data_IF_988477527772
#
_entry.id   IF_988477527772
#
_cell.length_a   1.000
_cell.length_b   1.000
_cell.length_c   1.000
_cell.angle_alpha   90.00
_cell.angle_beta   90.00
_cell.angle_gamma   90.00
#
_symmetry.space_group_name_H-M   'P 1'
#
loop_
_entity.id
_entity.type
_entity.pdbx_description
1 polymer ?
#
# COMPACT_ATOMS: atom_id res chain seq x y z
N UNK A 1 -0.66 -0.92 -11.70
CA UNK A 1 -0.27 -1.26 -10.35
C UNK A 1 -1.73 -2.67 -9.80
N UNK A 2 -1.04 -3.19 -8.86
CA UNK A 2 -1.79 -4.09 -8.23
C UNK A 2 -1.64 -4.12 -6.70
N UNK A 3 -2.84 -4.87 -6.03
CA UNK A 3 -2.51 -5.45 -5.11
C UNK A 3 -2.00 -7.03 -4.91
N UNK A 4 -1.30 -7.13 -3.66
CA UNK A 4 -0.45 -8.19 -3.40
C UNK A 4 -1.35 -9.41 -2.75
N UNK A 5 -1.84 -10.29 -3.11
CA UNK A 5 -2.88 -11.74 -2.00
C UNK A 5 -1.95 -11.67 -0.29
N UNK A 6 -0.90 -11.58 -0.47
CA UNK A 6 -0.35 -11.28 0.86
C UNK A 6 -0.39 -9.89 1.87
N UNK A 7 -1.10 -8.93 0.88
CA UNK A 7 -2.12 -7.71 2.08
C UNK A 7 -3.32 -8.39 2.94
N UNK A 8 -3.88 -9.20 2.25
CA UNK A 8 -4.97 -9.81 2.84
C UNK A 8 -4.22 -10.78 4.23
N UNK A 9 -3.30 -10.58 4.70
CA UNK A 9 -2.90 -11.60 5.76
C UNK A 9 -2.77 -10.75 6.96
N UNK A 10 -2.83 -9.08 6.70
CA UNK A 10 -3.03 -7.69 7.57
C UNK A 10 -4.10 -6.60 7.27
N UNK A 11 -5.24 -6.91 6.35
CA UNK A 11 -6.11 -6.54 6.82
C UNK A 11 -7.08 -6.79 7.22
N UNK A 12 -8.33 -6.18 7.74
CA UNK A 12 -9.31 -6.32 8.74
C UNK A 12 -10.13 -5.14 8.31
N UNK A 13 -11.24 -5.65 8.26
CA UNK A 13 -12.85 -4.63 8.62
C UNK A 13 -12.99 -3.55 9.32
N UNK A 14 -12.39 -2.34 9.03
CA UNK A 14 -12.62 -1.31 9.96
C UNK A 14 -13.42 -1.23 10.88
N UNK A 15 -14.84 -1.70 10.30
CA UNK A 15 -15.83 -1.85 11.65
C UNK A 15 -15.91 -2.70 12.49
N UNK A 16 -15.52 -4.04 12.21
CA UNK A 16 -15.96 -5.52 12.86
C UNK A 16 -14.17 -6.24 13.06
N UNK A 17 -13.17 -6.18 12.69
CA UNK A 17 -11.92 -6.38 13.27
C UNK A 17 -12.10 -7.54 12.63
N UNK A 18 -13.09 -8.30 11.55
CA UNK A 18 -13.12 -9.39 11.23
C UNK A 18 -11.97 -9.43 9.84
N UNK A 19 -11.02 -10.54 9.74
CA UNK A 19 -11.04 -11.16 8.02
C UNK A 19 -11.22 -10.45 7.22
N UNK A 20 -11.10 -10.43 6.14
CA UNK A 20 -11.60 -9.62 4.91
C UNK A 20 -11.33 -10.93 3.66
N UNK A 21 -12.39 -11.58 2.85
CA UNK A 21 -11.95 -12.40 2.03
C UNK A 21 -12.42 -11.48 0.32
N UNK A 22 -11.59 -11.77 -0.34
CA UNK A 22 -11.70 -11.26 -1.55
C UNK A 22 -12.54 -12.10 -2.65
N UNK A 23 -13.75 -10.93 -3.24
CA UNK A 23 -14.13 -11.85 -4.29
C UNK A 23 -14.36 -10.91 -6.06
N UNK A 24 -14.47 -11.66 -6.71
CA UNK A 24 -15.10 -10.86 -7.95
C UNK A 24 -13.33 -10.43 -8.61
N UNK A 25 -12.27 -10.75 -8.35
CA UNK A 25 -11.16 -10.29 -8.13
C UNK A 25 -10.54 -10.21 -9.80
N UNK A 26 -10.44 -9.67 -10.57
CA UNK A 26 -9.39 -9.43 -11.68
C UNK A 26 -8.31 -9.13 -11.68
N UNK A 27 -7.09 -10.18 -12.22
CA UNK A 27 -5.95 -10.02 -12.13
C UNK A 27 -4.86 -9.71 -13.46
N UNK A 28 -3.97 -8.75 -13.04
CA UNK A 28 -3.13 -8.46 -13.86
C UNK A 28 -2.34 -9.64 -14.97
N UNK A 29 -2.50 -9.28 -15.86
CA UNK A 29 -2.04 -10.41 -16.96
C UNK A 29 0.18 -9.63 -16.87
N UNK A 30 0.55 -10.57 -16.63
CA UNK A 30 2.71 -10.12 -16.52
C UNK A 30 2.48 -10.49 -17.83
N UNK A 31 2.54 -9.29 -18.28
CA UNK A 31 3.60 -9.84 -19.73
C UNK A 31 5.53 -9.35 -19.54
N UNK A 32 5.89 -10.76 -19.26
CA UNK A 32 7.70 -10.52 -19.83
C UNK A 32 8.12 -10.85 -18.55
N UNK A 33 8.35 -11.76 -17.51
CA UNK A 33 9.71 -12.20 -16.95
C UNK A 33 10.16 -13.25 -17.65
N UNK A 34 11.05 -13.46 -18.20
CA UNK A 34 12.00 -14.57 -18.83
C UNK A 34 11.74 -16.14 -17.82
N UNK A 35 11.30 -16.99 -18.33
CA UNK A 35 11.16 -17.63 -17.90
C UNK A 35 12.69 -18.88 -17.44
N UNK A 36 12.63 -19.24 -16.04
CA UNK A 36 13.70 -19.62 -15.92
C UNK A 36 12.32 -21.14 -15.34
N UNK A 37 12.37 -21.79 -16.53
CA UNK A 37 11.64 -23.09 -16.26
C UNK A 37 12.63 -24.11 -15.66
N UNK A 38 11.85 -24.37 -14.30
CA UNK A 38 12.18 -25.91 -13.65
C UNK A 38 11.10 -27.13 -14.25
N UNK A 39 12.13 -28.43 -14.73
CA UNK A 39 11.05 -29.50 -15.07
C UNK A 39 10.27 -29.91 -14.40
N UNK A 40 9.71 -29.73 -13.24
CA UNK A 40 9.14 -30.97 -13.21
C UNK A 40 8.31 -30.72 -11.84
N UNK A 41 7.18 -29.71 -12.38
CA UNK A 41 5.61 -29.10 -11.60
C UNK A 41 4.56 -29.51 -13.39
N UNK A 42 3.74 -30.31 -13.32
CA UNK A 42 2.58 -30.54 -14.50
C UNK A 42 1.36 -29.82 -14.13
N UNK A 43 1.83 -29.06 -12.79
CA UNK A 43 0.60 -28.63 -12.57
C UNK A 43 0.68 -26.61 -12.52
N UNK A 44 1.20 -26.27 -12.97
CA UNK A 44 1.29 -24.77 -13.53
C UNK A 44 -0.03 -24.20 -14.00
N UNK A 45 -0.16 -23.62 -12.99
CA UNK A 45 -1.43 -22.64 -12.66
C UNK A 45 -0.51 -21.04 -12.01
N UNK A 46 0.31 -21.10 -12.50
CA UNK A 46 1.11 -19.21 -12.49
C UNK A 46 -0.38 -18.48 -11.58
N UNK A 47 0.11 -18.44 -10.02
CA UNK A 47 -0.70 -17.90 -9.38
C UNK A 47 -0.19 -16.17 -9.63
N UNK A 48 -1.23 -15.50 -10.46
CA UNK A 48 -1.05 -14.51 -10.42
C UNK A 48 -1.41 -13.46 -8.78
N UNK A 49 -0.87 -13.05 -8.43
CA UNK A 49 -0.77 -12.54 -6.95
C UNK A 49 -0.77 -10.83 -6.77
N UNK A 50 -1.31 -10.89 -7.93
CA UNK A 50 -1.17 -9.48 -8.40
C UNK A 50 -3.02 -8.92 -9.10
N UNK A 51 -3.53 -8.57 -7.64
CA UNK A 51 -4.89 -7.82 -7.93
C UNK A 51 -5.39 -6.85 -8.79
N UNK A 52 -6.08 -6.56 -9.92
CA UNK A 52 -6.19 -4.98 -10.35
C UNK A 52 -7.39 -4.77 -9.66
N UNK A 53 -8.56 -5.20 -9.63
CA UNK A 53 -10.08 -4.97 -9.28
C UNK A 53 -10.24 -6.11 -8.59
N UNK A 54 -11.13 -5.78 -7.52
CA UNK A 54 -12.23 -7.04 -6.57
C UNK A 54 -12.88 -6.52 -5.33
N UNK A 55 -13.74 -6.89 -5.02
CA UNK A 55 -14.84 -7.04 -3.78
C UNK A 55 -13.84 -7.42 -2.37
N UNK A 56 -13.42 -6.93 -1.64
CA UNK A 56 -13.37 -7.57 -0.58
C UNK A 56 -14.48 -7.52 0.48
N UNK A 57 -15.17 -8.66 1.25
CA UNK A 57 -16.18 -8.83 1.77
C UNK A 57 -15.61 -9.58 3.46
N UNK A 58 -16.46 -8.14 4.72
CA UNK A 58 -15.90 -8.80 5.43
C UNK A 58 -16.70 -10.48 5.95
N UNK A 59 -16.03 -11.22 7.08
CA UNK A 59 -16.46 -12.76 7.21
C UNK A 59 -17.87 -12.98 7.36
N UNK A 60 -18.15 -11.37 7.93
CA UNK A 60 -19.38 -11.69 8.94
C UNK A 60 -20.25 -11.62 7.59
N UNK A 61 -19.90 -11.42 6.21
CA UNK A 61 -21.13 -10.60 4.89
C UNK A 61 -21.49 -9.09 5.18
N UNK A 62 -21.55 -8.74 6.20
CA UNK A 62 -22.14 -7.02 6.42
C UNK A 62 -21.69 -6.24 5.80
N UNK A 63 -19.98 -6.14 5.82
CA UNK A 63 -19.47 -5.12 4.70
C UNK A 63 -18.73 -5.22 3.76
N UNK A 64 -19.03 -4.21 2.76
CA UNK A 64 -18.29 -4.61 1.26
C UNK A 64 -17.07 -3.85 1.20
N UNK A 65 -15.82 -3.59 0.31
CA UNK A 65 -15.36 -2.32 -0.08
C UNK A 65 -14.69 -3.02 -1.34
N UNK A 66 -14.34 -1.67 -2.26
CA UNK A 66 -13.69 -2.00 -3.37
C UNK A 66 -12.28 -2.01 -3.53
N UNK A 67 -11.98 -2.47 -4.15
CA UNK A 67 -10.42 -2.77 -5.10
C UNK A 67 -10.09 -1.89 -6.27
N UNK A 68 -10.01 -0.99 -6.11
CA UNK A 68 -9.35 -0.04 -7.61
C UNK A 68 -8.36 -0.06 -7.79
N UNK A 69 -7.91 -0.65 -8.98
CA UNK A 69 -6.43 -0.07 -9.69
C UNK A 69 -5.42 -0.29 -8.78
N UNK A 70 -5.71 -1.96 -8.27
CA UNK A 70 -4.79 -2.39 -6.97
C UNK A 70 -4.86 -1.59 -5.70
N UNK A 71 -5.65 -0.71 -5.31
CA UNK A 71 -5.69 0.26 -3.60
C UNK A 71 -6.85 -0.52 -3.27
N UNK A 72 -6.77 -1.41 -2.23
CA UNK A 72 -8.46 -1.29 -1.37
C UNK A 72 -8.53 -0.10 -0.92
N UNK A 73 -9.69 0.03 -0.83
CA UNK A 73 -10.97 1.32 -0.63
C UNK A 73 -12.03 1.60 0.73
N UNK A 74 -11.54 1.85 2.04
CA UNK A 74 -11.85 2.05 2.68
C UNK A 74 -12.78 3.19 3.08
N UNK A 75 -12.80 3.80 2.58
CA UNK A 75 -13.36 4.92 2.54
C UNK A 75 -14.47 5.77 1.28
N UNK A 76 -15.23 6.54 1.29
CA UNK A 76 -15.97 6.60 0.07
C UNK A 76 -15.21 7.88 -0.77
N UNK A 77 -15.20 7.58 -2.07
CA UNK A 77 -15.19 8.35 -2.94
C UNK A 77 -15.06 9.77 -3.27
N UNK A 78 -16.39 10.33 -2.64
CA UNK A 78 -16.19 11.48 -2.41
C UNK A 78 -16.50 12.41 -1.07
N UNK A 79 -15.41 11.58 -0.33
CA UNK A 79 -14.74 12.09 0.70
C UNK A 79 -14.43 13.73 0.77
N UNK A 80 -14.30 14.42 1.85
CA UNK A 80 -14.00 15.86 2.07
C UNK A 80 -12.56 15.78 2.18
N UNK A 81 -11.73 15.13 2.00
CA UNK A 81 -10.21 15.19 1.56
C UNK A 81 -10.32 14.40 -0.09
N UNK A 82 -11.09 14.94 -1.18
CA UNK A 82 -10.65 14.20 -2.15
C UNK A 82 -10.08 15.68 -2.91
N UNK A 83 -10.09 16.90 -2.87
CA UNK A 83 -9.73 17.80 -3.09
C UNK A 83 -7.79 17.71 -2.35
N UNK A 84 -7.90 17.57 -1.70
CA UNK A 84 -6.09 17.47 -0.89
C UNK A 84 -5.40 15.92 -1.90
N UNK A 85 -6.25 15.20 -2.13
CA UNK A 85 -5.50 14.37 -3.12
C UNK A 85 -5.38 14.59 -4.54
N UNK A 86 -5.83 15.66 -5.16
CA UNK A 86 -6.00 16.15 -6.05
C UNK A 86 -4.36 17.28 -6.50
N UNK A 87 -4.79 17.76 -5.59
CA UNK A 87 -3.01 18.35 -5.56
C UNK A 87 -1.69 17.57 -5.69
N UNK A 88 -2.12 16.11 -5.12
CA UNK A 88 -0.87 15.04 -5.21
C UNK A 88 -1.03 14.47 -6.09
N UNK A 89 -1.93 14.36 -7.14
CA UNK A 89 -2.11 13.68 -8.55
C UNK A 89 -1.31 14.35 -9.80
N UNK A 90 -1.76 15.98 -9.57
CA UNK A 90 -1.39 16.95 -10.42
C UNK A 90 0.52 17.25 -10.49
N UNK A 91 0.90 16.91 -8.71
CA UNK A 91 2.77 17.09 -8.29
C UNK A 91 2.93 16.06 -7.74
N UNK A 92 2.55 14.72 -8.18
CA UNK A 92 2.92 13.32 -7.20
C UNK A 92 4.71 13.13 -6.88
N UNK A 93 5.49 14.20 -7.31
CA UNK A 93 6.95 14.12 -7.15
C UNK A 93 7.62 14.83 -6.23
N UNK A 94 6.79 16.04 -6.50
CA UNK A 94 7.53 17.11 -5.36
C UNK A 94 8.21 16.85 -4.40
N UNK A 95 7.87 15.90 -3.58
CA UNK A 95 8.03 15.83 -2.26
C UNK A 95 8.89 14.49 -1.66
N UNK A 96 9.26 14.05 -3.02
CA UNK A 96 9.86 12.59 -2.77
C UNK A 96 11.68 13.52 -3.06
N UNK A 97 12.57 13.04 -2.31
CA UNK A 97 13.76 13.24 -2.28
C UNK A 97 14.63 12.82 -3.62
N UNK A 98 14.07 11.32 -3.66
CA UNK A 98 15.33 11.12 -5.43
C UNK A 98 14.59 12.20 -6.30
N UNK A 99 13.50 12.47 -6.25
CA UNK A 99 13.14 13.66 -7.21
C UNK A 99 13.79 15.22 -7.09
N UNK A 100 13.62 15.59 -6.11
CA UNK A 100 14.07 16.65 -5.62
C UNK A 100 15.72 16.92 -5.62
N UNK A 101 16.52 16.10 -5.55
CA UNK A 101 18.34 16.02 -4.98
C UNK A 101 18.20 16.58 -3.74
N UNK A 102 17.43 16.19 -2.98
CA UNK A 102 17.78 16.62 -1.49
C UNK A 102 17.51 15.76 -0.54
N UNK A 103 18.14 15.40 0.77
CA UNK A 103 17.79 14.35 1.87
C UNK A 103 16.87 14.99 3.12
N UNK A 104 15.94 15.94 2.61
CA UNK A 104 14.89 16.66 3.28
C UNK A 104 14.00 15.79 3.95
N UNK A 105 13.52 14.99 3.32
CA UNK A 105 12.35 13.64 3.89
C UNK A 105 13.39 13.02 4.70
N UNK A 106 14.77 12.25 4.40
CA UNK A 106 15.04 10.95 4.71
C UNK A 106 15.77 11.78 6.36
N UNK A 107 16.21 13.20 6.63
CA UNK A 107 16.34 13.42 7.63
C UNK A 107 15.02 14.09 8.56
N UNK A 108 14.50 14.51 8.36
CA UNK A 108 12.84 14.63 8.70
C UNK A 108 12.86 12.97 9.38
N UNK A 109 12.39 12.11 8.49
CA UNK A 109 12.36 10.53 8.91
C UNK A 109 13.03 9.89 10.21
N UNK A 110 14.25 10.03 9.97
CA UNK A 110 14.94 9.34 10.87
C UNK A 110 14.78 10.19 11.99
N UNK A 111 14.72 11.57 12.01
CA UNK A 111 15.25 12.25 13.16
C UNK A 111 13.80 12.25 14.23
N UNK A 112 12.33 11.98 13.35
CA UNK A 112 11.10 12.15 14.01
C UNK A 112 11.34 10.34 14.46
N UNK A 113 11.03 9.36 13.54
CA UNK A 113 11.23 8.34 14.08
C UNK A 113 12.34 7.71 15.36
N UNK A 114 13.02 8.15 15.53
CA UNK A 114 14.59 7.46 16.22
C UNK A 114 15.30 6.31 15.66
N UNK A 115 14.55 5.70 14.57
CA UNK A 115 15.32 4.37 13.90
C UNK A 115 15.90 4.15 13.40
N UNK A 116 16.44 3.39 13.33
CA UNK A 116 17.80 2.92 12.27
C UNK A 116 18.06 2.50 11.22
N UNK A 117 18.24 3.12 9.93
CA UNK A 117 17.97 2.58 8.65
C UNK A 117 18.22 1.02 8.02
N UNK A 118 19.14 0.28 8.95
CA UNK A 118 19.66 -0.75 9.38
C UNK A 118 18.69 -2.09 9.78
N UNK A 119 17.89 -1.53 11.02
CA UNK A 119 16.64 -1.99 11.65
C UNK A 119 15.40 -2.60 10.68
N UNK A 120 15.08 -1.93 10.12
CA UNK A 120 13.95 -1.51 9.06
C UNK A 120 14.07 -2.34 7.91
N UNK A 121 15.21 -3.11 7.61
CA UNK A 121 14.96 -4.30 6.42
C UNK A 121 13.78 -5.41 7.09
N UNK A 122 12.80 -5.88 6.02
CA UNK A 122 12.37 -7.16 6.18
C UNK A 122 11.03 -6.76 7.44
N UNK A 123 11.08 -5.21 7.79
CA UNK A 123 9.91 -5.18 8.66
C UNK A 123 8.74 -4.95 8.13
N UNK A 124 7.75 -4.84 9.01
CA UNK A 124 6.58 -3.79 8.36
C UNK A 124 6.30 -2.67 9.20
N UNK A 125 5.96 -1.95 7.89
CA UNK A 125 6.02 -0.21 8.70
C UNK A 125 4.77 0.08 8.08
N UNK A 126 4.30 0.81 8.84
CA UNK A 126 2.81 1.60 8.47
C UNK A 126 2.67 3.19 8.25
N UNK A 127 2.91 3.61 7.27
CA UNK A 127 2.68 5.37 6.79
C UNK A 127 2.10 5.54 7.03
N UNK A 128 1.07 6.78 7.78
CA UNK A 128 -0.02 6.72 7.71
C UNK A 128 0.10 8.42 7.83
N UNK A 129 -0.96 8.71 6.76
CA UNK A 129 -0.95 10.05 5.85
C UNK A 129 0.11 10.19 4.91
N UNK A 130 -0.21 9.03 4.06
CA UNK A 130 1.39 9.36 3.25
C UNK A 130 1.31 9.85 2.37
N UNK A 131 0.40 10.76 1.52
CA UNK A 131 0.55 11.73 0.65
C UNK A 131 0.63 10.85 -0.74
N UNK A 132 1.50 11.40 -1.82
CA UNK A 132 2.18 10.79 -2.59
C UNK A 132 3.55 9.95 -2.17
N UNK A 133 3.95 9.25 -1.19
CA UNK A 133 4.74 8.46 -1.13
C UNK A 133 6.09 9.09 0.02
N UNK A 134 6.40 10.14 0.37
CA UNK A 134 7.38 10.93 0.82
C UNK A 134 8.26 10.16 1.90
N UNK A 135 7.63 9.53 2.75
CA UNK A 135 8.26 8.73 3.76
C UNK A 135 8.15 7.10 2.98
N UNK A 136 7.31 7.07 2.91
CA UNK A 136 7.29 5.38 2.24
C UNK A 136 9.07 5.26 1.13
N UNK A 137 9.13 6.30 0.84
CA UNK A 137 10.45 6.48 -0.29
C UNK A 137 11.42 5.91 0.65
N UNK A 138 11.86 6.58 1.78
CA UNK A 138 12.97 6.11 2.81
C UNK A 138 12.60 4.98 3.24
N UNK A 139 11.29 4.75 4.13
CA UNK A 139 11.56 3.53 4.44
C UNK A 139 11.43 2.06 3.50
N UNK A 140 11.26 2.44 2.37
CA UNK A 140 11.34 1.28 0.86
C UNK A 140 13.06 1.06 0.66
N UNK A 141 13.44 2.50 0.82
CA UNK A 141 15.12 2.48 0.61
C UNK A 141 15.95 1.93 1.48
N UNK A 142 15.38 1.30 2.51
CA UNK A 142 16.03 0.80 3.72
C UNK A 142 15.52 -0.50 4.02
N UNK A 143 14.45 -0.91 2.93
CA UNK A 143 14.53 -2.29 2.68
C UNK A 143 13.29 -2.94 3.28
N UNK A 144 12.61 -1.90 3.87
CA UNK A 144 11.16 -1.97 4.64
C UNK A 144 10.21 -2.57 4.31
N UNK A 145 9.25 -3.54 4.37
CA UNK A 145 7.96 -3.94 3.80
C UNK A 145 7.09 -2.86 3.96
N UNK A 146 6.65 -1.67 3.08
CA UNK A 146 5.63 -0.62 3.16
C UNK A 146 4.13 -0.67 3.57
N UNK A 147 3.25 -0.52 4.25
CA UNK A 147 1.61 -0.08 4.42
C UNK A 147 1.29 1.24 4.10
N UNK A 148 1.36 2.32 3.07
CA UNK A 148 1.30 3.37 3.34
C UNK A 148 -0.62 3.66 2.99
N UNK A 149 -1.00 4.59 4.03
CA UNK A 149 -2.66 4.90 4.29
C UNK A 149 -2.51 6.11 4.14
N UNK A 150 -3.31 6.51 3.18
CA UNK A 150 -3.93 8.05 3.37
C UNK A 150 -5.79 8.10 3.05
N UNK A 151 -6.20 8.72 3.77
CA UNK A 151 -7.39 9.16 3.87
C UNK A 151 -7.94 9.87 1.82
N UNK A 152 -6.86 10.31 1.69
CA UNK A 152 -7.59 10.84 0.33
C UNK A 152 -7.24 10.36 -0.59
N UNK A 153 -7.42 11.11 -2.08
CA UNK A 153 -6.97 9.68 -3.30
C UNK A 153 -5.55 10.23 -3.52
N UNK A 154 -4.89 11.12 -2.97
CA UNK A 154 -3.19 11.20 -2.93
C UNK A 154 -2.67 9.39 -2.61
N UNK A 155 -3.33 8.55 -2.53
CA UNK A 155 -3.12 6.88 -2.63
C UNK A 155 -2.81 6.92 -3.91
N UNK A 156 -3.23 7.15 -4.86
CA UNK A 156 -2.71 7.01 -6.14
C UNK A 156 -1.74 7.47 -7.09
N UNK A 157 -1.18 8.51 -6.42
CA UNK A 157 0.28 9.03 -6.72
C UNK A 157 0.80 8.07 -6.03
N UNK A 158 0.60 8.05 -4.36
CA UNK A 158 1.55 7.07 -3.82
C UNK A 158 2.00 6.03 -5.32
N UNK A 159 0.78 5.32 -5.15
CA UNK A 159 0.86 3.89 -5.79
C UNK A 159 1.83 3.99 -7.11
N UNK A 160 1.14 4.89 -8.10
CA UNK A 160 2.19 5.71 -9.02
C UNK A 160 3.28 5.91 -9.19
N UNK A 161 4.07 6.70 -8.56
CA UNK A 161 5.27 6.92 -7.82
C UNK A 161 6.05 5.43 -8.06
N UNK A 162 5.73 4.30 -7.34
CA UNK A 162 6.89 3.03 -7.06
C UNK A 162 6.20 2.08 -7.36
N UNK A 163 5.65 2.13 -9.07
CA UNK A 163 5.00 1.66 -9.79
C UNK A 163 5.48 -0.29 -8.98
N UNK A 164 4.52 -0.97 -9.02
CA UNK A 164 4.78 -2.68 -8.33
C UNK A 164 6.35 -2.47 -7.77
N UNK A 165 6.33 -2.09 -6.64
CA UNK A 165 7.64 -2.06 -5.87
C UNK A 165 7.04 -3.14 -5.24
N UNK A 166 8.24 -4.36 -4.76
CA UNK A 166 7.66 -5.82 -4.14
C UNK A 166 7.42 -5.56 -2.99
N UNK A 167 8.07 -4.44 -1.99
CA UNK A 167 7.27 -4.29 -0.60
C UNK A 167 6.39 -3.26 0.00
N UNK A 168 5.69 -2.55 -1.38
CA UNK A 168 4.88 -1.62 -1.04
C UNK A 168 3.46 -2.27 -1.37
N UNK A 169 2.69 -1.90 -0.17
CA UNK A 169 0.94 -2.09 -0.15
C UNK A 169 0.27 -0.50 -0.02
N UNK A 170 -0.41 -0.44 -0.87
CA UNK A 170 -1.28 0.97 -0.38
C UNK A 170 -2.79 0.67 -0.61
N UNK A 171 -3.09 1.29 0.86
CA UNK A 171 -4.96 1.61 1.45
C UNK A 171 -4.93 2.84 1.36
N UNK A 172 -6.24 2.89 0.68
CA UNK A 172 -7.20 4.45 1.48
C UNK A 172 -8.29 3.86 2.18
N UNK A 173 -7.52 4.54 3.17
CA UNK A 173 -8.61 4.33 4.37
C UNK A 173 -8.17 5.65 6.00
N UNK A 174 -9.03 5.55 6.81
CA UNK A 174 -9.15 6.53 8.17
C UNK A 174 -8.26 5.63 8.90
N UNK A 175 -7.55 7.24 9.30
CA UNK A 175 -6.17 6.63 10.73
C UNK A 175 -7.22 6.30 12.16
N UNK A 176 -8.58 6.97 12.29
CA UNK A 176 -9.28 6.55 12.84
C UNK A 176 -10.12 4.95 13.07
N UNK A 177 -10.17 4.20 11.93
CA UNK A 177 -10.76 3.08 11.57
C UNK A 177 -9.65 2.58 10.80
N UNK A 178 -8.73 1.82 11.57
CA UNK A 178 -7.91 1.32 10.85
C UNK A 178 -7.94 -0.10 10.68
N UNK A 179 -7.48 -0.07 8.62
CA UNK A 179 -8.46 -1.65 8.28
C UNK A 179 -6.83 -2.83 8.38
N UNK A 180 -6.46 -2.60 9.94
CA UNK A 180 -5.34 -3.48 10.01
C UNK A 180 -5.25 -3.97 11.09
N UNK A 181 -4.66 -5.48 11.46
CA UNK A 181 -4.49 -6.34 12.46
C UNK A 181 -2.61 -5.18 13.00
N UNK A 182 -2.30 -5.00 13.86
CA UNK A 182 -1.82 -4.19 14.20
C UNK A 182 -0.34 -4.88 14.71
N UNK A 183 -0.53 -5.53 15.49
CA UNK A 183 0.60 -6.22 16.37
C UNK A 183 1.90 -6.44 15.33
N UNK A 184 1.74 -6.61 13.94
CA UNK A 184 3.19 -6.69 13.60
C UNK A 184 3.73 -5.36 12.86
N UNK A 185 3.13 -4.53 12.86
CA UNK A 185 3.24 -3.17 12.38
C UNK A 185 3.90 -1.94 13.28
N UNK A 186 4.98 -1.17 12.61
CA UNK A 186 5.69 -0.20 13.12
C UNK A 186 5.20 1.12 12.54
N UNK A 187 4.61 2.00 13.36
CA UNK A 187 3.83 2.97 12.98
C UNK A 187 4.52 4.34 13.22
N UNK A 188 4.11 5.12 11.71
CA UNK A 188 4.96 6.10 11.48
C UNK A 188 3.45 7.39 11.15
N UNK A 189 3.15 8.04 11.59
CA UNK A 189 2.88 9.49 10.99
C UNK A 189 2.89 10.38 10.20
N UNK A 190 2.60 10.65 9.24
CA UNK A 190 3.17 11.44 8.77
C UNK A 190 2.39 13.19 9.30
N UNK A 191 3.18 13.95 9.71
CA UNK A 191 2.50 15.18 9.91
C UNK A 191 3.13 16.41 8.87
#
# INVERSE_FOLDING_TARGET
NYMKLSLLDILRCPNTNTKLVLEKATYGSQSNHSSIKSPLDDNNSLFIDEVVSGTLVSEDGQYTYEVLEGVPRFVQNNNYAASFGMQWNLYPKTQLDSYSGHDISANRFWNSTGWNQYELKNKFVLDVGCGSGRFAEIALNAGAIVVALDYSNAVDACNNNFLNHPNLHVVQGDIYKLPFRLEKLLLHAST
#
